data_IF_639084109721
#
_entry.id   IF_639084109721
#
_cell.length_a   1.000
_cell.length_b   1.000
_cell.length_c   1.000
_cell.angle_alpha   90.00
_cell.angle_beta   90.00
_cell.angle_gamma   90.00
#
_symmetry.space_group_name_H-M   'P 1'
#
loop_
_entity.id
_entity.type
_entity.pdbx_description
1 polymer ?
#
# COMPACT_ATOMS: atom_id res chain seq x y z
N UNK A 1 -11.85 14.87 -15.19
CA UNK A 1 -11.87 13.84 -16.38
C UNK A 1 -10.62 12.88 -16.15
N UNK A 2 -10.59 12.20 -15.31
CA UNK A 2 -9.66 10.81 -15.80
C UNK A 2 -9.46 10.56 -16.84
N UNK A 3 -8.43 10.62 -17.19
CA UNK A 3 -8.41 9.91 -18.73
C UNK A 3 -7.28 8.30 -18.60
N UNK A 4 -8.18 7.93 -18.36
CA UNK A 4 -6.91 5.94 -18.12
C UNK A 4 -7.24 5.83 -19.76
N UNK A 5 -5.99 5.41 -19.84
CA UNK A 5 -5.22 5.15 -21.35
C UNK A 5 -5.89 4.45 -22.08
N UNK A 6 -5.89 3.02 -20.78
CA UNK A 6 -6.79 1.15 -21.16
C UNK A 6 -7.46 1.31 -20.01
N UNK A 7 -8.75 0.27 -20.67
CA UNK A 7 -9.37 0.23 -19.49
C UNK A 7 -10.10 -1.25 -20.24
N UNK A 8 -10.42 -2.34 -18.65
CA UNK A 8 -10.57 -3.77 -19.34
C UNK A 8 -11.50 -3.77 -18.00
N UNK A 9 -12.48 -4.46 -18.41
CA UNK A 9 -13.64 -4.84 -17.75
C UNK A 9 -14.54 -5.89 -18.05
N UNK A 10 -14.48 -6.61 -16.89
CA UNK A 10 -15.30 -8.29 -16.75
C UNK A 10 -16.18 -8.06 -15.75
N UNK A 11 -17.59 -8.38 -16.31
CA UNK A 11 -18.54 -9.32 -15.26
C UNK A 11 -17.79 -10.38 -14.13
N UNK A 12 -17.78 -9.69 -12.86
CA UNK A 12 -17.13 -10.76 -11.72
C UNK A 12 -18.19 -11.03 -11.10
N UNK A 13 -18.86 -10.31 -9.84
CA UNK A 13 -20.24 -10.51 -8.68
C UNK A 13 -21.17 -9.91 -9.14
N UNK A 14 -22.14 -10.39 -10.28
CA UNK A 14 -23.07 -9.38 -10.95
C UNK A 14 -23.80 -9.59 -9.47
N UNK A 15 -24.29 -9.82 -8.44
CA UNK A 15 -25.29 -9.49 -7.80
C UNK A 15 -24.65 -8.96 -6.67
N UNK A 16 -23.44 -8.14 -6.57
CA UNK A 16 -22.27 -7.25 -5.70
C UNK A 16 -22.48 -6.56 -6.68
N UNK A 17 -22.85 -6.32 -7.86
CA UNK A 17 -22.47 -4.84 -8.40
C UNK A 17 -20.72 -5.05 -8.43
N UNK A 18 -20.26 -5.60 -8.67
CA UNK A 18 -18.62 -5.73 -8.94
C UNK A 18 -17.98 -6.26 -10.06
N UNK A 19 -17.11 -5.41 -10.75
CA UNK A 19 -16.24 -5.63 -11.93
C UNK A 19 -15.51 -6.48 -11.87
N UNK A 20 -15.02 -6.59 -12.62
CA UNK A 20 -13.29 -6.87 -12.58
C UNK A 20 -13.40 -6.01 -13.68
N UNK A 21 -12.85 -4.83 -12.93
CA UNK A 21 -12.28 -3.52 -13.68
C UNK A 21 -10.43 -3.40 -12.95
N UNK A 22 -9.83 -3.25 -14.61
CA UNK A 22 -8.69 -2.88 -14.54
C UNK A 22 -8.53 -1.31 -15.25
N UNK A 23 -7.63 -0.49 -15.06
CA UNK A 23 -7.39 0.21 -16.06
C UNK A 23 -6.03 1.39 -15.00
N UNK A 24 -5.10 1.95 -16.15
CA UNK A 24 -3.87 2.84 -16.06
C UNK A 24 -4.46 4.16 -15.69
N UNK A 25 -4.12 4.79 -15.01
CA UNK A 25 -3.69 6.20 -14.95
C UNK A 25 -2.48 6.36 -14.64
N UNK A 26 -2.04 7.48 -14.70
CA UNK A 26 -0.55 8.22 -14.64
C UNK A 26 -0.03 7.49 -13.72
N UNK A 27 -0.62 7.53 -12.43
CA UNK A 27 0.54 6.97 -11.14
C UNK A 27 0.02 6.28 -11.31
N UNK A 28 -0.98 4.95 -11.91
CA UNK A 28 -0.86 3.39 -11.78
C UNK A 28 0.17 3.21 -12.82
N UNK A 29 0.16 3.33 -13.95
CA UNK A 29 1.05 3.23 -14.74
C UNK A 29 2.85 3.92 -14.23
N UNK A 30 2.91 4.65 -13.33
CA UNK A 30 4.33 4.73 -12.71
C UNK A 30 4.53 3.67 -11.90
N UNK A 31 3.59 3.24 -11.44
CA UNK A 31 4.03 2.59 -10.07
C UNK A 31 3.80 1.00 -10.50
N UNK A 32 3.18 0.30 -11.85
CA UNK A 32 3.21 -0.68 -12.60
C UNK A 32 4.36 -1.13 -13.50
N UNK A 33 5.44 0.02 -13.52
CA UNK A 33 6.25 -0.12 -14.47
C UNK A 33 7.31 -0.01 -13.50
N UNK A 34 7.14 0.47 -12.25
CA UNK A 34 8.26 0.37 -11.21
C UNK A 34 8.16 -1.19 -10.89
N UNK A 35 7.35 -1.53 -10.85
CA UNK A 35 7.04 -3.22 -10.35
C UNK A 35 7.84 -4.08 -11.11
N UNK A 36 7.20 -3.75 -12.61
CA UNK A 36 7.81 -4.27 -14.06
C UNK A 36 9.33 -4.54 -14.39
N UNK A 37 10.10 -3.35 -13.89
CA UNK A 37 11.47 -3.06 -13.58
C UNK A 37 12.03 -3.78 -12.55
N UNK A 38 11.79 -3.59 -11.15
CA UNK A 38 12.34 -3.88 -9.93
C UNK A 38 12.14 -5.30 -10.07
N UNK A 39 10.78 -6.45 -10.48
CA UNK A 39 11.26 -7.80 -9.97
C UNK A 39 11.77 -8.29 -10.60
N UNK A 40 12.27 -8.04 -11.92
CA UNK A 40 13.53 -8.44 -13.06
C UNK A 40 14.99 -8.21 -12.27
N UNK A 41 14.80 -7.27 -11.75
CA UNK A 41 16.55 -6.77 -11.16
C UNK A 41 16.59 -7.92 -9.89
N UNK A 42 15.43 -7.49 -9.14
CA UNK A 42 15.89 -8.18 -7.73
C UNK A 42 15.97 -9.85 -8.05
N UNK A 43 15.60 -10.72 -8.79
CA UNK A 43 15.67 -11.94 -9.59
C UNK A 43 17.00 -11.99 -9.92
N UNK A 44 17.32 -11.13 -10.75
CA UNK A 44 19.01 -10.99 -10.69
C UNK A 44 20.16 -10.94 -9.71
N UNK A 45 19.87 -9.83 -9.49
CA UNK A 45 20.14 -9.64 -7.69
C UNK A 45 20.71 -10.88 -6.78
N UNK A 46 19.70 -11.29 -6.47
CA UNK A 46 19.42 -12.74 -6.02
C UNK A 46 19.77 -14.05 -6.04
N UNK A 47 20.26 -13.93 -8.11
CA UNK A 47 20.21 -15.53 -8.53
C UNK A 47 21.32 -16.00 -7.82
N UNK A 48 22.14 -15.76 -7.15
CA UNK A 48 23.26 -16.77 -6.90
C UNK A 48 22.99 -17.41 -5.02
N UNK A 49 21.72 -16.56 -4.64
CA UNK A 49 21.13 -17.32 -3.15
C UNK A 49 20.34 -18.49 -3.54
N UNK A 50 20.57 -19.86 -2.69
CA UNK A 50 20.54 -20.57 -2.57
C UNK A 50 19.14 -20.79 -1.32
N UNK A 51 18.19 -20.68 -2.10
CA UNK A 51 16.78 -21.10 -1.69
C UNK A 51 16.76 -22.66 -1.38
N UNK A 52 16.16 -22.60 0.06
CA UNK A 52 15.37 -23.74 -0.48
C UNK A 52 13.87 -24.07 -0.89
N UNK A 53 13.47 -25.23 -1.54
CA UNK A 53 12.18 -24.88 -2.31
C UNK A 53 12.45 -23.74 -3.52
N UNK A 54 13.70 -23.56 -3.90
CA UNK A 54 13.45 -22.23 -4.65
C UNK A 54 12.22 -22.16 -5.75
N UNK A 55 11.05 -23.33 -6.39
CA UNK A 55 10.33 -22.86 -7.15
C UNK A 55 9.17 -22.28 -6.29
N UNK A 56 8.59 -22.76 -5.09
CA UNK A 56 7.99 -22.62 -4.65
C UNK A 56 8.42 -20.74 -3.74
N UNK A 57 9.73 -20.27 -3.47
CA UNK A 57 10.21 -19.50 -3.07
C UNK A 57 9.69 -18.03 -4.72
N UNK A 58 10.44 -18.50 -5.60
CA UNK A 58 10.37 -17.47 -6.77
C UNK A 58 8.52 -17.86 -7.25
N UNK A 59 7.82 -18.48 -6.85
CA UNK A 59 6.13 -18.87 -6.96
C UNK A 59 5.46 -17.97 -6.25
N UNK A 60 6.17 -17.52 -5.35
CA UNK A 60 5.92 -16.37 -4.02
C UNK A 60 5.78 -15.15 -4.30
N UNK A 61 6.88 -15.46 -4.87
CA UNK A 61 7.35 -13.72 -5.64
C UNK A 61 6.73 -13.21 -6.46
N UNK A 62 6.45 -14.02 -7.75
CA UNK A 62 5.61 -13.67 -9.00
C UNK A 62 4.13 -13.26 -8.67
N UNK A 63 3.56 -14.16 -7.09
CA UNK A 63 2.74 -14.16 -6.90
C UNK A 63 2.27 -12.81 -6.30
N UNK A 64 3.41 -12.20 -5.32
CA UNK A 64 3.27 -11.11 -4.74
C UNK A 64 3.36 -9.76 -6.09
N UNK A 65 3.82 -10.37 -7.03
CA UNK A 65 3.98 -9.22 -7.72
C UNK A 65 2.49 -8.94 -8.70
N UNK A 66 2.10 -10.02 -8.75
CA UNK A 66 1.09 -9.90 -9.57
C UNK A 66 -0.14 -9.31 -8.58
N UNK A 67 -0.11 -9.36 -7.36
CA UNK A 67 -1.17 -8.83 -6.37
C UNK A 67 -0.84 -7.41 -6.26
N UNK A 68 1.00 -7.26 -6.37
CA UNK A 68 0.92 -5.18 -6.47
C UNK A 68 0.52 -4.69 -7.81
N UNK A 69 0.87 -5.40 -8.92
CA UNK A 69 0.28 -5.05 -10.13
C UNK A 69 -1.37 -4.79 -10.26
N UNK A 70 -2.34 -5.46 -9.75
CA UNK A 70 -3.48 -5.83 -9.23
C UNK A 70 -3.93 -4.43 -8.46
N UNK A 71 -3.52 -4.20 -7.42
CA UNK A 71 -3.78 -3.10 -6.56
C UNK A 71 -3.27 -1.58 -7.64
N UNK A 72 -2.37 -1.45 -8.06
CA UNK A 72 -2.04 -0.37 -9.13
C UNK A 72 -2.93 -0.13 -10.03
N UNK A 73 -3.46 -1.05 -10.38
CA UNK A 73 -4.59 -0.92 -12.04
C UNK A 73 -6.23 -1.47 -11.19
N UNK A 74 -6.07 -1.61 -10.55
CA UNK A 74 -7.78 -1.87 -9.80
C UNK A 74 -8.37 -0.58 -9.91
N UNK A 75 -9.94 -0.81 -10.65
CA UNK A 75 -10.54 0.21 -10.68
C UNK A 75 -12.07 0.15 -10.07
N UNK A 76 -12.25 -1.30 -9.42
CA UNK A 76 -12.78 -1.68 -8.23
C UNK A 76 -12.65 -1.54 -6.84
N UNK A 77 -13.41 -1.32 -6.04
CA UNK A 77 -13.10 -1.12 -4.95
C UNK A 77 -13.29 -2.52 -3.92
N UNK A 78 -13.53 -3.49 -4.41
CA UNK A 78 -13.33 -5.13 -4.12
C UNK A 78 -12.58 -5.49 -4.38
N UNK A 79 -12.15 -5.78 -5.73
CA UNK A 79 -10.79 -5.85 -6.71
C UNK A 79 -9.88 -5.65 -5.98
N UNK A 80 -10.16 -3.86 -5.46
CA UNK A 80 -8.43 -3.32 -4.96
C UNK A 80 -8.45 -4.25 -3.82
N UNK A 81 -8.97 -4.51 -2.55
CA UNK A 81 -9.60 -4.54 -1.78
C UNK A 81 -8.58 -6.52 -1.86
N UNK A 82 -9.27 -7.59 -3.12
CA UNK A 82 -8.36 -8.49 -3.00
C UNK A 82 -7.46 -8.76 -3.64
N UNK A 83 -6.78 -7.74 -4.64
CA UNK A 83 -5.38 -7.58 -5.28
C UNK A 83 -4.29 -7.19 -3.69
N UNK A 84 -4.81 -6.41 -3.12
CA UNK A 84 -4.16 -6.22 -1.61
C UNK A 84 -3.85 -7.18 -0.58
N UNK A 85 -4.55 -8.01 -0.32
CA UNK A 85 -4.71 -9.16 0.51
C UNK A 85 -3.42 -10.31 -0.40
N UNK A 86 -3.57 -10.32 -1.63
CA UNK A 86 -3.23 -11.55 -2.67
C UNK A 86 -1.53 -10.44 -2.77
N UNK A 87 -1.15 -9.32 -2.54
CA UNK A 87 -0.12 -8.97 -2.39
C UNK A 87 1.09 -9.19 -1.30
N UNK A 88 0.00 -8.86 0.51
CA UNK A 88 0.73 -9.67 1.51
C UNK A 88 0.85 -10.94 2.28
N UNK A 89 -0.37 -11.90 1.66
CA UNK A 89 -0.55 -13.07 1.92
C UNK A 89 0.73 -14.09 1.52
N UNK A 90 1.66 -13.49 0.20
CA UNK A 90 2.76 -14.53 -0.32
C UNK A 90 4.05 -13.99 0.76
N UNK A 91 4.19 -12.56 0.88
CA UNK A 91 4.83 -12.06 1.39
C UNK A 91 5.54 -12.64 2.80
N UNK A 92 3.81 -12.95 3.53
CA UNK A 92 4.03 -13.59 5.09
C UNK A 92 4.66 -14.70 5.00
N UNK A 93 4.46 -16.00 3.79
CA UNK A 93 5.00 -16.85 4.20
C UNK A 93 6.34 -16.70 3.37
N UNK A 94 7.02 -15.62 2.58
CA UNK A 94 8.08 -15.91 2.26
C UNK A 94 8.85 -14.89 3.20
N UNK A 95 8.63 -14.37 4.11
CA UNK A 95 9.20 -13.84 5.70
C UNK A 95 9.29 -14.77 6.26
N UNK A 96 8.33 -15.50 6.74
CA UNK A 96 8.36 -17.18 7.56
C UNK A 96 9.01 -17.93 7.54
N UNK A 97 9.10 -18.32 5.91
CA UNK A 97 9.55 -19.44 5.78
C UNK A 97 11.88 -19.56 5.00
N UNK A 98 11.88 -18.56 4.73
CA UNK A 98 13.10 -18.52 4.52
C UNK A 98 13.86 -17.00 5.25
N UNK A 99 12.75 -16.85 5.99
CA UNK A 99 13.63 -15.40 7.00
C UNK A 99 14.68 -16.05 7.86
N UNK A 100 15.36 -15.58 8.95
CA UNK A 100 16.38 -15.29 9.82
C UNK A 100 16.02 -15.49 11.04
N UNK A 101 16.41 -15.74 12.11
CA UNK A 101 16.43 -16.86 13.09
C UNK A 101 15.05 -16.11 13.82
N UNK A 102 15.03 -14.95 14.25
CA UNK A 102 13.59 -14.31 14.58
C UNK A 102 12.21 -14.05 13.65
N UNK A 103 12.33 -15.02 12.72
CA UNK A 103 11.60 -14.49 11.24
C UNK A 103 10.06 -14.42 12.11
N UNK A 104 9.92 -15.95 12.48
CA UNK A 104 8.61 -15.98 13.17
C UNK A 104 7.34 -15.30 14.13
N UNK A 105 8.21 -14.41 14.75
CA UNK A 105 8.45 -13.36 15.81
C UNK A 105 7.57 -12.35 15.13
N UNK A 106 8.72 -11.87 14.13
CA UNK A 106 8.95 -10.82 13.43
C UNK A 106 7.56 -10.77 12.28
N UNK A 107 7.16 -11.75 11.73
CA UNK A 107 6.32 -11.95 10.71
C UNK A 107 4.70 -11.95 10.87
N UNK A 108 5.03 -12.60 12.23
CA UNK A 108 3.82 -12.67 13.11
C UNK A 108 3.60 -11.49 13.51
N UNK A 109 4.13 -10.19 14.21
CA UNK A 109 3.91 -8.89 14.27
C UNK A 109 3.89 -7.97 12.70
N UNK A 110 4.64 -8.23 12.01
CA UNK A 110 3.57 -7.95 10.65
C UNK A 110 2.76 -8.20 10.25
N UNK A 111 2.01 -9.64 9.94
CA UNK A 111 0.88 -10.02 9.81
C UNK A 111 -0.42 -9.77 10.68
N UNK A 112 -0.11 -9.53 11.95
CA UNK A 112 -0.94 -8.78 13.04
C UNK A 112 -1.44 -7.34 12.30
N UNK A 113 -0.47 -6.09 12.35
CA UNK A 113 -1.02 -5.26 12.23
C UNK A 113 -1.27 -5.09 10.73
N UNK A 114 -0.83 -6.32 9.54
CA UNK A 114 -1.53 -5.44 7.93
C UNK A 114 -3.13 -6.47 8.22
N UNK A 115 -2.98 -7.18 8.68
CA UNK A 115 -4.64 -7.96 8.90
C UNK A 115 -5.46 -7.21 9.65
N UNK A 116 -5.06 -6.50 11.04
CA UNK A 116 -5.91 -5.94 11.75
C UNK A 116 -6.03 -4.38 10.58
N UNK A 117 -5.51 -3.77 10.04
CA UNK A 117 -5.28 -2.63 9.56
C UNK A 117 -6.40 -3.03 7.92
N UNK A 118 -6.25 -4.42 7.21
CA UNK A 118 -6.96 -4.70 6.42
C UNK A 118 -8.85 -5.15 6.54
N UNK A 119 -8.51 -5.50 7.79
CA UNK A 119 -9.99 -5.69 8.58
C UNK A 119 -11.16 -4.31 8.89
N UNK A 120 -9.91 -3.50 9.15
CA UNK A 120 -10.74 -2.18 9.59
C UNK A 120 -11.06 -1.60 7.57
N UNK A 121 -10.02 -1.42 6.87
CA UNK A 121 -10.26 -1.25 5.44
C UNK A 121 -11.89 -1.87 4.87
N UNK A 122 -11.82 -3.60 4.96
CA UNK A 122 -12.70 -4.28 4.98
C UNK A 122 -14.48 -3.77 5.44
N UNK A 123 -14.36 -3.50 6.48
CA UNK A 123 -15.76 -2.61 7.38
C UNK A 123 -15.95 -1.24 6.60
N UNK A 124 -14.83 -0.49 5.93
CA UNK A 124 -14.78 0.70 5.66
C UNK A 124 -15.54 0.72 4.33
N UNK A 125 -14.87 -0.30 3.66
CA UNK A 125 -15.37 -1.08 2.24
C UNK A 125 -16.93 -1.36 2.38
N UNK A 126 -17.72 -2.37 3.17
CA UNK A 126 -18.75 -2.64 2.83
C UNK A 126 -19.90 -1.53 3.78
N UNK A 127 -19.61 -0.70 4.14
CA UNK A 127 -19.96 0.53 4.73
C UNK A 127 -20.18 1.59 3.21
N UNK A 128 -18.90 1.77 2.67
CA UNK A 128 -19.24 2.74 1.77
C UNK A 128 -20.22 2.03 0.42
N UNK A 129 -20.15 0.51 -0.01
CA UNK A 129 -21.04 0.05 -1.22
C UNK A 129 -22.41 0.41 -0.30
N UNK A 130 -23.12 0.12 0.73
CA UNK A 130 -24.28 0.26 1.36
C UNK A 130 -24.57 1.32 1.08
N UNK A 131 -24.01 2.90 0.89
CA UNK A 131 -24.21 3.77 0.90
C UNK A 131 -24.15 4.60 -0.62
N UNK A 132 -23.66 3.72 -2.09
CA UNK A 132 -23.68 3.70 -3.01
C UNK A 132 -24.88 4.08 -3.61
N UNK A 133 -25.37 5.06 -4.49
CA UNK A 133 -26.65 5.09 -5.44
C UNK A 133 -26.69 3.65 -5.80
N UNK A 134 -28.14 3.09 -5.97
CA UNK A 134 -28.45 2.16 -6.59
C UNK A 134 -28.33 2.12 -8.52
N UNK A 135 -28.05 1.31 -8.89
CA UNK A 135 -27.49 0.98 -10.77
C UNK A 135 -28.56 0.72 -11.01
N UNK A 136 -28.88 0.68 -12.33
CA UNK A 136 -29.80 -0.34 -13.57
C UNK A 136 -29.89 -2.11 -13.16
N UNK A 137 -28.38 -2.55 -12.86
CA UNK A 137 -28.13 -3.67 -12.52
C UNK A 137 -28.32 -4.60 -11.49
N UNK A 138 -27.75 -3.44 -10.57
CA UNK A 138 -28.03 -3.87 -8.77
C UNK A 138 -28.07 -2.54 -8.10
N UNK A 139 -28.36 -2.99 -7.05
CA UNK A 139 -28.58 -2.06 -6.20
C UNK A 139 -27.61 -0.96 -5.78
N UNK A 140 -26.20 -1.76 -5.37
CA UNK A 140 -24.98 -1.04 -4.86
C UNK A 140 -23.77 -1.49 -6.20
N UNK A 141 -23.00 -0.76 -5.89
CA UNK A 141 -21.75 -0.94 -6.74
C UNK A 141 -20.54 -0.71 -6.01
N UNK A 142 -19.23 -1.43 -6.45
CA UNK A 142 -17.90 -1.33 -5.68
C UNK A 142 -17.45 -0.38 -7.18
N UNK A 143 -17.43 0.03 -7.95
CA UNK A 143 -16.87 0.30 -8.83
C UNK A 143 -16.58 2.34 -8.64
N UNK A 144 -15.20 2.34 -8.86
CA UNK A 144 -15.02 3.60 -8.19
C UNK A 144 -15.97 4.95 -8.24
N UNK A 145 -16.11 4.99 -9.51
CA UNK A 145 -17.17 6.13 -9.72
C UNK A 145 -18.42 6.20 -8.56
N UNK A 146 -19.00 4.52 -8.51
CA UNK A 146 -19.99 4.60 -7.34
C UNK A 146 -19.46 5.03 -6.32
N UNK A 147 -18.23 4.50 -5.64
CA UNK A 147 -18.00 5.00 -4.50
C UNK A 147 -17.36 6.46 -3.95
N UNK A 148 -17.31 7.42 -5.28
CA UNK A 148 -16.43 8.58 -5.50
C UNK A 148 -17.79 9.43 -5.04
N UNK A 149 -19.28 8.84 -5.83
CA UNK A 149 -20.39 9.75 -5.66
C UNK A 149 -21.66 8.98 -4.57
N UNK A 150 -20.93 7.90 -3.94
CA UNK A 150 -21.23 7.49 -2.10
C UNK A 150 -22.15 8.75 -1.46
N UNK A 151 -23.20 8.56 -0.97
CA UNK A 151 -23.88 9.85 0.05
C UNK A 151 -23.41 9.42 1.70
N UNK A 152 -23.02 10.07 2.04
CA UNK A 152 -22.47 10.07 3.63
C UNK A 152 -22.73 11.26 4.24
N UNK A 153 -23.48 11.36 5.55
CA UNK A 153 -23.37 12.40 6.09
C UNK A 153 -22.34 12.29 6.97
N UNK A 154 -22.03 13.96 7.17
CA UNK A 154 -20.38 14.87 7.69
C UNK A 154 -19.82 13.71 8.54
N UNK A 155 -21.05 13.49 9.43
CA UNK A 155 -20.39 12.11 11.00
C UNK A 155 -20.02 10.47 10.13
N UNK A 156 -20.10 10.58 9.11
CA UNK A 156 -20.16 8.89 8.59
C UNK A 156 -18.99 9.35 7.91
N UNK A 157 -18.69 10.70 6.74
CA UNK A 157 -17.30 10.41 6.19
C UNK A 157 -16.07 10.61 7.13
N UNK A 158 -16.56 11.02 8.74
CA UNK A 158 -15.28 10.94 9.81
C UNK A 158 -14.90 9.87 10.25
N UNK A 159 -15.92 9.40 10.78
CA UNK A 159 -15.13 7.65 11.05
C UNK A 159 -14.64 6.31 10.20
N UNK A 160 -15.58 6.74 9.02
CA UNK A 160 -15.06 5.66 7.64
C UNK A 160 -13.40 6.44 6.87
N UNK A 161 -12.98 7.66 7.26
CA UNK A 161 -11.90 8.11 6.82
C UNK A 161 -10.79 7.58 7.95
N UNK A 162 -10.75 7.55 8.97
CA UNK A 162 -10.14 6.96 10.26
C UNK A 162 -9.81 5.48 9.64
N UNK A 163 -11.22 4.78 9.51
CA UNK A 163 -10.78 3.47 8.84
C UNK A 163 -9.92 2.91 7.99
N UNK A 164 -10.11 4.05 6.90
CA UNK A 164 -9.45 3.89 5.36
C UNK A 164 -7.94 4.09 6.46
N UNK A 165 -7.88 5.30 6.56
CA UNK A 165 -6.48 5.84 6.76
C UNK A 165 -5.58 4.95 7.99
N UNK A 166 -5.95 4.47 8.62
CA UNK A 166 -5.36 3.57 9.66
C UNK A 166 -4.92 2.36 8.99
N UNK A 167 -5.93 1.67 8.13
CA UNK A 167 -5.45 0.75 7.12
C UNK A 167 -4.52 1.32 6.14
N UNK A 168 -4.18 1.97 5.76
CA UNK A 168 -3.26 2.58 5.07
C UNK A 168 -2.42 2.92 5.93
N UNK A 169 -2.18 3.57 6.85
CA UNK A 169 -0.95 4.20 8.18
C UNK A 169 -0.17 2.69 8.07
N UNK A 170 -0.71 1.83 8.49
CA UNK A 170 -0.26 0.60 8.94
C UNK A 170 0.56 0.04 7.47
N UNK A 171 0.13 -0.17 6.23
CA UNK A 171 0.84 -0.48 5.15
C UNK A 171 1.65 0.57 4.91
N UNK A 172 1.95 1.76 4.44
CA UNK A 172 2.73 2.86 4.62
C UNK A 172 4.00 3.23 5.59
N UNK A 173 3.85 2.43 6.71
CA UNK A 173 4.16 2.67 8.04
C UNK A 173 4.08 4.09 8.68
N UNK A 174 3.25 4.97 8.56
CA UNK A 174 3.60 6.40 9.57
C UNK A 174 3.19 6.03 10.63
N UNK A 175 4.19 7.00 11.55
CA UNK A 175 4.06 6.93 13.20
C UNK A 175 2.30 7.23 13.41
N UNK A 176 1.95 6.43 14.34
CA UNK A 176 2.72 5.10 15.58
C UNK A 176 2.67 3.83 14.80
N UNK A 177 2.11 3.88 13.90
CA UNK A 177 1.89 2.16 12.94
C UNK A 177 3.25 1.60 12.43
N UNK A 178 4.46 2.62 12.48
CA UNK A 178 6.01 1.73 11.58
C UNK A 178 6.17 0.66 12.62
N UNK A 179 6.16 0.12 13.47
CA UNK A 179 6.96 -0.67 14.53
C UNK A 179 7.40 -1.98 13.91
N UNK A 180 5.96 -2.74 13.13
CA UNK A 180 6.62 -3.70 12.50
C UNK A 180 7.36 -3.93 11.62
N UNK A 181 7.99 -3.02 10.42
CA UNK A 181 9.02 -2.42 9.62
C UNK A 181 10.29 -2.71 9.87
N UNK A 182 10.49 -2.17 10.81
CA UNK A 182 12.06 -2.60 10.74
C UNK A 182 12.44 -3.80 11.44
N UNK A 183 11.06 -4.48 12.10
CA UNK A 183 11.87 -6.00 12.60
C UNK A 183 11.59 -7.31 11.09
N UNK A 184 10.43 -6.45 10.40
CA UNK A 184 10.06 -7.53 9.46
C UNK A 184 11.36 -7.38 8.37
N UNK A 185 11.93 -5.89 8.19
CA UNK A 185 13.04 -6.01 6.91
C UNK A 185 14.23 -6.41 7.83
N UNK A 186 14.49 -6.23 8.98
CA UNK A 186 16.13 -7.01 9.63
C UNK A 186 15.43 -8.57 8.99
N UNK A 187 14.74 -9.15 9.55
CA UNK A 187 14.20 -10.82 9.18
C UNK A 187 14.09 -11.33 8.11
N UNK A 188 13.51 -10.74 7.18
CA UNK A 188 12.73 -11.15 6.44
C UNK A 188 14.26 -11.57 4.84
N UNK A 189 14.19 -12.25 3.78
CA UNK A 189 15.04 -12.45 2.66
C UNK A 189 15.50 -10.97 2.14
N UNK A 190 16.45 -10.91 1.83
CA UNK A 190 16.98 -9.61 1.00
C UNK A 190 16.10 -9.52 -0.41
N UNK A 191 15.36 -10.61 -0.89
CA UNK A 191 14.90 -9.98 -2.25
C UNK A 191 13.49 -10.03 -1.81
N UNK A 192 13.12 -10.47 -0.61
CA UNK A 192 11.66 -10.29 -0.32
C UNK A 192 11.79 -8.47 0.65
N UNK A 193 13.00 -8.31 1.35
CA UNK A 193 12.83 -7.31 1.74
C UNK A 193 13.20 -5.50 0.42
N UNK A 194 13.60 -6.13 -0.97
CA UNK A 194 13.65 -5.38 -1.57
C UNK A 194 12.23 -4.85 -2.16
N UNK A 195 10.79 -5.90 -2.41
CA UNK A 195 10.00 -6.23 -2.92
C UNK A 195 9.12 -5.34 -1.72
N UNK A 196 8.87 -5.42 -0.30
CA UNK A 196 8.70 -4.80 0.75
C UNK A 196 8.59 -2.95 1.19
N UNK A 197 10.00 -3.13 0.51
CA UNK A 197 10.21 -1.62 1.03
C UNK A 197 10.41 -0.73 0.06
N UNK A 198 10.80 -1.45 -1.30
CA UNK A 198 10.62 -0.88 -2.86
C UNK A 198 9.47 -0.78 -3.30
N UNK A 199 8.35 -1.62 -2.88
CA UNK A 199 7.11 -1.19 -4.03
C UNK A 199 5.92 -1.54 -2.79
N UNK A 200 6.11 -2.18 -2.13
CA UNK A 200 4.73 -2.66 -0.95
C UNK A 200 4.42 -1.76 -0.10
N UNK A 201 5.39 -0.96 0.47
CA UNK A 201 4.66 0.37 0.72
C UNK A 201 4.49 1.19 0.17
N UNK A 202 4.75 1.55 -1.03
CA UNK A 202 3.38 2.55 -2.22
C UNK A 202 2.57 1.79 -2.14
N UNK A 203 2.53 1.11 -1.93
CA UNK A 203 0.50 0.30 -2.04
C UNK A 203 -0.35 1.11 -0.74
N UNK A 204 0.22 1.63 0.14
CA UNK A 204 -0.34 2.63 0.97
C UNK A 204 -0.39 3.80 0.75
N UNK A 205 0.48 4.23 0.49
CA UNK A 205 0.54 6.04 -0.30
C UNK A 205 -0.49 6.10 -1.51
N UNK A 206 -0.32 5.18 -2.42
CA UNK A 206 -1.16 5.13 -3.44
C UNK A 206 -2.87 5.04 -3.42
N UNK A 207 -2.73 4.08 -1.84
CA UNK A 207 -4.29 3.80 -1.60
C UNK A 207 -5.11 5.39 -0.66
N UNK A 208 -4.00 5.85 -0.18
CA UNK A 208 -4.61 7.53 0.00
C UNK A 208 -4.81 8.79 -0.95
N UNK A 209 -3.74 8.85 -1.86
CA UNK A 209 -4.17 9.46 -3.00
C UNK A 209 -5.04 8.89 -3.82
N UNK A 210 -5.47 7.86 -4.02
CA UNK A 210 -6.51 6.85 -4.51
C UNK A 210 -7.95 6.69 -4.48
N UNK A 211 -8.27 6.85 -3.15
CA UNK A 211 -9.26 6.66 -2.11
C UNK A 211 -9.73 7.38 -0.81
N UNK A 212 -8.83 8.07 -0.28
CA UNK A 212 -8.89 8.84 0.83
C UNK A 212 -9.23 9.95 -0.19
N UNK A 213 -8.24 10.95 -0.63
CA UNK A 213 -8.81 12.23 -1.24
C UNK A 213 -9.71 12.49 -1.79
N UNK A 214 -10.61 11.45 -2.89
CA UNK A 214 -11.46 11.68 -3.76
C UNK A 214 -12.73 11.45 -2.73
N UNK A 215 -12.70 10.55 -1.99
CA UNK A 215 -14.06 9.90 -1.35
C UNK A 215 -14.30 10.90 -0.47
N UNK A 216 -13.22 11.39 0.65
CA UNK A 216 -13.51 12.08 1.90
C UNK A 216 -12.86 13.49 2.01
N UNK A 217 -13.03 14.38 0.88
CA UNK A 217 -12.30 15.43 0.84
C UNK A 217 -12.74 16.66 1.76
N UNK A 218 -14.16 16.28 2.63
CA UNK A 218 -14.30 17.35 3.61
C UNK A 218 -13.44 16.79 5.03
N UNK A 219 -12.97 15.49 5.22
CA UNK A 219 -12.52 14.50 6.35
C UNK A 219 -11.14 15.07 6.38
N UNK A 220 -10.76 14.73 5.16
CA UNK A 220 -9.58 15.50 4.68
C UNK A 220 -8.83 16.34 4.92
N UNK A 221 -9.68 17.49 4.92
CA UNK A 221 -9.36 19.75 5.14
C UNK A 221 -9.46 19.50 6.83
N UNK A 222 -10.31 18.76 7.29
CA UNK A 222 -10.36 18.59 8.93
C UNK A 222 -9.59 18.26 9.61
N UNK A 223 -8.79 17.04 9.00
CA UNK A 223 -7.85 16.44 9.94
C UNK A 223 -6.38 16.44 9.46
N UNK A 224 -5.93 16.84 7.98
CA UNK A 224 -4.78 17.73 7.25
C UNK A 224 -3.88 17.77 8.36
N UNK A 225 -3.95 18.71 9.49
CA UNK A 225 -3.03 19.26 10.40
C UNK A 225 -2.60 17.77 11.45
N UNK A 226 -3.53 16.94 11.81
CA UNK A 226 -3.46 16.05 12.73
C UNK A 226 -2.55 15.14 11.95
N UNK A 227 -2.75 14.65 10.56
CA UNK A 227 -2.05 13.75 9.56
C UNK A 227 -0.45 14.22 9.66
N UNK A 228 -0.85 15.69 9.08
CA UNK A 228 0.35 15.96 9.05
C UNK A 228 1.89 16.20 10.13
N UNK A 229 0.67 16.22 11.11
CA UNK A 229 1.92 16.31 12.50
C UNK A 229 2.18 15.14 12.80
N UNK A 230 1.84 13.98 13.03
CA UNK A 230 1.98 12.31 13.32
C UNK A 230 2.64 12.04 12.15
N UNK A 231 3.27 12.73 10.84
CA UNK A 231 4.23 12.12 9.84
C UNK A 231 5.11 12.79 10.14
N UNK A 232 4.98 14.24 10.27
CA UNK A 232 6.22 15.17 11.11
C UNK A 232 7.06 14.62 11.64
N UNK A 233 6.24 14.32 13.27
CA UNK A 233 6.73 13.59 14.40
C UNK A 233 7.64 11.96 13.96
N UNK A 234 6.82 11.61 13.18
CA UNK A 234 7.36 10.17 12.24
C UNK A 234 8.60 10.41 11.82
N UNK A 235 8.93 11.08 11.53
CA UNK A 235 10.35 11.73 10.25
C UNK A 235 10.88 12.32 11.33
N UNK A 236 10.97 12.96 11.78
CA UNK A 236 11.96 13.00 12.65
C UNK A 236 12.31 12.06 13.96
N UNK A 237 11.55 11.72 14.38
CA UNK A 237 11.84 10.15 15.56
C UNK A 237 12.57 8.98 14.46
N UNK A 238 12.12 8.93 13.05
CA UNK A 238 12.72 7.55 12.58
C UNK A 238 14.09 8.28 12.29
N UNK A 239 14.38 9.39 11.51
CA UNK A 239 15.53 9.92 11.15
C UNK A 239 16.64 9.43 12.02
N UNK A 240 15.92 10.34 13.78
CA UNK A 240 16.89 10.51 14.52
C UNK A 240 17.36 8.72 15.25
N UNK A 241 16.25 7.62 14.96
CA UNK A 241 16.40 6.11 15.36
C UNK A 241 17.85 5.59 14.20
N UNK A 242 17.84 6.16 13.19
CA UNK A 242 18.22 5.46 12.08
C UNK A 242 19.70 5.98 12.48
N UNK A 243 20.51 7.41 12.90
CA UNK A 243 21.33 7.20 13.13
C UNK A 243 22.18 6.97 14.39
N UNK A 244 21.03 6.18 15.13
CA UNK A 244 21.82 5.31 16.40
C UNK A 244 21.52 3.48 15.74
N UNK A 245 21.21 3.47 14.86
CA UNK A 245 21.32 2.38 14.61
C UNK A 245 22.68 1.89 14.09
N UNK A 246 23.26 0.58 14.98
CA UNK A 246 24.30 -0.63 14.52
C UNK A 246 24.00 -1.43 13.24
N UNK A 247 22.77 -1.89 12.88
CA UNK A 247 22.34 -3.03 11.70
C UNK A 247 22.10 -2.16 10.74
N UNK A 248 22.68 -2.02 9.70
CA UNK A 248 22.67 -1.39 8.42
C UNK A 248 21.08 -1.91 7.66
N UNK A 249 20.40 -2.90 8.00
CA UNK A 249 19.18 -3.09 7.33
C UNK A 249 18.02 -2.56 8.01
N UNK A 250 18.46 -2.19 9.42
CA UNK A 250 17.48 -1.16 10.74
C UNK A 250 17.78 -0.11 10.07
N UNK A 251 19.07 0.31 10.36
CA UNK A 251 19.25 1.78 9.23
C UNK A 251 18.36 2.58 7.80
N UNK A 252 18.21 1.27 7.09
CA UNK A 252 17.83 1.31 5.74
C UNK A 252 16.45 1.39 6.37
N UNK A 253 15.78 0.78 7.26
CA UNK A 253 14.31 0.60 7.27
C UNK A 253 13.79 1.50 8.21
N UNK A 254 14.31 2.44 9.04
CA UNK A 254 14.03 3.51 9.85
C UNK A 254 14.17 4.87 8.45
N UNK A 255 15.35 5.07 7.70
CA UNK A 255 15.27 5.58 6.53
C UNK A 255 14.50 5.61 6.01
N UNK A 256 13.64 4.41 5.46
CA UNK A 256 12.08 4.52 4.52
C UNK A 256 11.54 4.74 5.15
N UNK A 257 11.29 4.72 6.80
CA UNK A 257 9.94 5.27 7.79
C UNK A 257 9.98 7.20 7.28
N UNK A 258 11.15 7.65 7.93
CA UNK A 258 10.98 8.81 7.12
C UNK A 258 10.91 9.31 6.15
N UNK A 259 11.55 8.52 5.21
CA UNK A 259 10.62 8.88 3.64
C UNK A 259 9.24 9.42 3.32
N UNK A 260 9.00 7.96 4.18
CA UNK A 260 7.30 7.82 3.61
C UNK A 260 6.47 8.52 4.51
N UNK A 261 7.16 9.44 5.87
CA UNK A 261 6.39 10.44 6.00
C UNK A 261 6.66 11.49 5.64
N UNK A 262 7.59 11.59 5.08
CA UNK A 262 7.60 13.23 4.14
C UNK A 262 6.38 13.18 2.65
N UNK A 263 6.27 12.04 2.55
CA UNK A 263 5.83 11.75 1.36
C UNK A 263 3.81 11.91 1.93
N UNK A 264 3.55 11.02 3.04
CA UNK A 264 2.43 11.32 3.73
C UNK A 264 2.04 13.09 4.05
N UNK A 265 2.98 13.52 4.75
CA UNK A 265 2.46 15.12 4.62
C UNK A 265 2.63 15.84 3.90
N UNK A 266 2.97 15.30 2.83
CA UNK A 266 3.05 16.30 1.49
C UNK A 266 1.42 15.73 0.73
N UNK A 267 1.33 15.24 0.93
CA UNK A 267 0.08 14.49 0.47
C UNK A 267 -1.37 15.84 1.33
N UNK A 268 -1.17 15.05 2.65
CA UNK A 268 -2.01 16.30 3.07
C UNK A 268 -2.15 18.03 2.97
N UNK A 269 -0.60 18.13 2.21
CA UNK A 269 -0.59 19.54 1.70
C UNK A 269 -1.89 20.05 1.10
N UNK A 270 -1.96 19.08 0.25
CA UNK A 270 -2.77 19.05 -1.26
C UNK A 270 -2.75 19.81 -2.40
N UNK A 271 -1.93 20.20 -2.48
CA UNK A 271 -1.01 21.22 -3.71
C UNK A 271 -0.61 20.37 -4.58
N UNK A 272 -0.76 20.63 -5.73
CA UNK A 272 -0.41 20.36 -7.12
C UNK A 272 1.33 19.71 -6.54
N UNK A 273 1.91 20.66 -6.82
CA UNK A 273 3.65 20.36 -6.30
C UNK A 273 4.21 19.60 -5.32
N UNK A 274 2.96 19.03 -4.17
CA UNK A 274 3.10 18.24 -2.95
C UNK A 274 2.78 17.08 -3.42
N UNK A 275 1.46 16.53 -4.51
CA UNK A 275 1.28 15.41 -5.06
C UNK A 275 2.68 15.23 -6.09
N UNK A 276 2.75 16.10 -7.09
CA UNK A 276 3.80 15.75 -7.94
C UNK A 276 5.24 15.40 -7.49
N UNK A 277 5.87 15.84 -6.37
CA UNK A 277 6.67 15.50 -5.50
C UNK A 277 6.73 14.07 -4.77
N UNK A 278 5.48 14.29 -4.27
CA UNK A 278 5.05 12.32 -3.74
C UNK A 278 5.34 11.57 -4.88
N UNK A 279 4.85 11.82 -6.36
CA UNK A 279 4.93 10.53 -7.35
C UNK A 279 5.83 10.89 -7.42
N UNK A 280 7.52 11.65 -7.54
CA UNK A 280 8.80 11.77 -8.04
C UNK A 280 9.35 10.73 -6.85
N UNK A 281 8.88 10.84 -5.73
CA UNK A 281 9.22 10.53 -4.45
C UNK A 281 9.29 8.92 -3.80
N UNK A 282 7.95 8.31 -4.65
CA UNK A 282 7.30 7.26 -4.72
C UNK A 282 8.42 6.28 -5.66
N UNK A 283 9.03 6.99 -6.70
CA UNK A 283 9.68 5.94 -8.11
C UNK A 283 11.16 5.92 -7.38
N UNK A 284 11.06 7.41 -7.12
CA UNK A 284 13.01 7.64 -6.52
C UNK A 284 13.83 6.91 -5.37
N UNK A 285 12.07 7.01 -4.22
CA UNK A 285 12.61 6.26 -3.08
C UNK A 285 12.70 4.61 -3.40
N UNK A 286 11.45 3.87 -4.51
CA UNK A 286 11.47 2.15 -4.65
C UNK A 286 12.66 2.15 -5.49
N UNK A 287 13.18 2.90 -6.02
CA UNK A 287 14.84 2.33 -7.02
C UNK A 287 16.08 2.36 -6.28
N UNK A 288 16.14 3.56 -5.71
CA UNK A 288 17.12 3.58 -4.46
C UNK A 288 17.11 2.89 -3.18
N UNK A 289 15.61 2.40 -2.69
CA UNK A 289 16.01 1.64 -1.27
C UNK A 289 16.22 -0.07 -2.22
N UNK A 290 15.52 -0.40 -3.24
CA UNK A 290 15.98 -1.41 -3.84
C UNK A 290 17.43 -1.56 -3.83
N UNK A 291 18.25 -0.66 -4.13
CA UNK A 291 19.60 -0.56 -4.50
C UNK A 291 20.33 -0.22 -3.27
N UNK A 292 19.92 -0.25 -2.47
CA UNK A 292 20.35 -0.14 -0.95
C UNK A 292 20.63 -1.78 -0.13
N UNK A 293 19.63 -2.11 -0.48
CA UNK A 293 19.62 -3.92 0.41
C UNK A 293 20.30 -4.89 -1.25
#
# INVERSE_FOLDING_TARGET
KHFYLNNVSYFWLRYLGSNFTLGLDGMGHMLTALTAVAFPIIFIATNKTNYKNANAFYGLMLLTQSGLMGVFTAMDLLVFYFFWELAVIPAYFLSSRWGGERRIQATFKFFVYTFTGSLLMLVGIIYLYMHTIPSANAEHSFSMNAVYSAVLSPAEKNWIFWLFFIAFAIKMPVFPFHTWQPDTYEQAPTSTTMVLSGIMVKMGVFAVIRWILPVFPDAVTKFDNIVIGLSVIGMIYASLIAIRQDDLKRFVAYSSIAHIGLMCAAIFTKSEIGLQGVMIQMFSHGINIIGMW
#
